data_IF_637674733933
#
_entry.id   IF_637674733933
#
_cell.length_a   1.000
_cell.length_b   1.000
_cell.length_c   1.000
_cell.angle_alpha   90.00
_cell.angle_beta   90.00
_cell.angle_gamma   90.00
#
_symmetry.space_group_name_H-M   'P 1'
#
loop_
_entity.id
_entity.type
_entity.pdbx_description
1 polymer ?
#
# COMPACT_ATOMS: atom_id res chain seq x y z
N UNK A 1 1.27 6.57 -2.16
CA UNK A 1 0.98 5.98 -2.75
C UNK A 1 0.27 6.84 -4.23
N UNK A 2 -0.59 7.15 -3.73
CA UNK A 2 -0.89 7.82 -5.14
C UNK A 2 0.33 9.23 -5.50
N UNK A 3 0.84 9.80 -4.75
CA UNK A 3 1.76 10.95 -4.83
C UNK A 3 3.18 10.04 -5.69
N UNK A 4 3.29 9.14 -5.43
CA UNK A 4 4.48 8.50 -5.85
C UNK A 4 4.28 7.17 -7.25
N UNK A 5 2.49 7.22 -8.23
CA UNK A 5 2.44 6.38 -8.72
C UNK A 5 3.39 6.32 -9.62
N UNK A 6 3.66 5.10 -10.19
CA UNK A 6 4.64 5.20 -11.41
C UNK A 6 3.35 5.40 -12.69
N UNK A 7 3.37 5.91 -13.60
CA UNK A 7 2.35 5.81 -14.91
C UNK A 7 2.68 4.61 -15.38
N UNK A 8 1.23 4.27 -15.67
CA UNK A 8 0.82 2.83 -16.51
C UNK A 8 0.82 1.60 -15.83
N UNK A 9 1.57 1.86 -14.51
CA UNK A 9 1.73 0.43 -13.58
C UNK A 9 1.24 0.56 -12.52
N UNK A 10 0.41 1.90 -11.74
CA UNK A 10 -0.29 2.54 -10.87
C UNK A 10 -1.08 3.65 -10.81
N UNK A 11 -2.22 3.84 -10.68
CA UNK A 11 -2.83 5.04 -10.72
C UNK A 11 -3.81 4.70 -9.21
N UNK A 12 -4.33 6.21 -9.33
CA UNK A 12 -5.77 6.72 -8.26
C UNK A 12 -6.59 7.46 -9.43
N UNK A 13 -7.57 6.38 -9.39
CA UNK A 13 -8.72 6.72 -10.16
C UNK A 13 -10.19 6.22 -9.78
N UNK A 14 -11.14 7.30 -10.30
CA UNK A 14 -12.70 6.62 -9.02
C UNK A 14 -12.82 6.48 -8.03
N UNK A 15 -11.80 7.48 -6.97
CA UNK A 15 -11.76 6.30 -5.49
C UNK A 15 -11.00 5.45 -5.35
N UNK A 16 -10.19 4.50 -6.27
CA UNK A 16 -9.58 3.52 -6.52
C UNK A 16 -7.89 3.57 -6.68
N UNK A 17 -7.53 2.82 -5.96
CA UNK A 17 -6.12 2.66 -6.05
C UNK A 17 -5.68 1.46 -6.99
N UNK A 18 -5.41 1.95 -8.50
CA UNK A 18 -4.97 0.46 -9.05
C UNK A 18 -3.63 0.42 -10.00
N UNK A 19 -3.31 -1.01 -9.60
CA UNK A 19 -1.81 -1.33 -9.70
C UNK A 19 -2.07 -3.04 -10.72
N UNK A 20 -0.67 -3.20 -11.22
CA UNK A 20 -0.67 -4.42 -11.86
C UNK A 20 0.27 -5.25 -10.93
N UNK A 21 0.16 -6.36 -10.77
CA UNK A 21 0.50 -7.59 -9.96
C UNK A 21 1.67 -8.59 -11.31
N UNK A 22 3.14 -8.93 -10.44
CA UNK A 22 3.79 -9.97 -10.81
C UNK A 22 3.61 -11.18 -10.06
N UNK A 23 2.51 -12.31 -10.58
CA UNK A 23 2.20 -13.48 -9.69
C UNK A 23 2.75 -14.84 -10.39
N UNK A 24 2.73 -15.88 -9.42
CA UNK A 24 3.65 -16.96 -9.62
C UNK A 24 2.98 -17.56 -10.58
N UNK A 25 2.24 -17.28 -11.59
CA UNK A 25 1.32 -18.14 -12.60
C UNK A 25 1.05 -17.52 -13.36
N UNK A 26 0.86 -16.02 -13.72
CA UNK A 26 0.53 -15.11 -14.39
C UNK A 26 0.71 -13.07 -13.56
N UNK A 27 -0.22 -12.56 -14.55
CA UNK A 27 -0.15 -10.73 -13.81
C UNK A 27 -1.48 -11.38 -13.54
N UNK A 28 -1.74 -10.24 -12.67
CA UNK A 28 -2.98 -9.35 -12.32
C UNK A 28 -3.30 -7.98 -11.66
N UNK A 29 -4.03 -7.92 -12.12
CA UNK A 29 -4.74 -6.33 -11.69
C UNK A 29 -5.36 -6.07 -10.91
N UNK A 30 -4.84 -5.02 -9.71
CA UNK A 30 -6.46 -5.23 -8.27
C UNK A 30 -6.27 -3.20 -8.54
N UNK A 31 -7.82 -3.55 -8.25
CA UNK A 31 -8.20 -2.47 -7.50
C UNK A 31 -8.72 -2.45 -6.27
N UNK A 32 -8.05 -1.36 -5.33
CA UNK A 32 -8.20 -0.83 -3.45
C UNK A 32 -8.91 0.68 -3.43
N UNK A 33 -10.41 0.12 -2.92
CA UNK A 33 -11.09 1.52 -2.54
C UNK A 33 -11.29 1.57 -1.08
N UNK A 34 -10.83 2.15 -0.42
CA UNK A 34 -10.88 2.86 0.72
C UNK A 34 -12.79 2.76 0.94
N UNK A 35 -13.18 1.96 2.08
CA UNK A 35 -14.41 2.21 2.24
C UNK A 35 -14.49 2.62 4.21
N UNK A 36 -15.59 2.73 4.91
CA UNK A 36 -15.20 3.29 6.14
C UNK A 36 -15.05 2.08 7.17
N UNK A 37 -15.19 1.15 7.12
CA UNK A 37 -14.81 -0.16 7.93
C UNK A 37 -13.55 -1.30 7.03
N UNK A 38 -13.68 -0.82 5.99
CA UNK A 38 -12.30 -2.36 5.15
C UNK A 38 -11.66 -1.65 4.00
N UNK A 39 -11.19 -2.12 2.98
CA UNK A 39 -10.92 -2.29 1.70
C UNK A 39 -11.38 -2.62 0.62
N UNK A 40 -12.51 -2.64 -0.03
CA UNK A 40 -12.58 -3.38 -0.87
C UNK A 40 -11.84 -3.47 -2.18
N UNK A 41 -12.00 -4.95 -1.98
CA UNK A 41 -10.53 -4.98 -3.43
C UNK A 41 -11.70 -6.09 -4.39
N UNK A 42 -10.80 -5.30 -5.81
CA UNK A 42 -10.86 -6.53 -7.35
C UNK A 42 -9.79 -6.58 -7.50
N UNK A 43 -9.94 -7.95 -8.15
CA UNK A 43 -8.94 -8.75 -8.75
C UNK A 43 -9.53 -8.98 -9.94
N UNK A 44 -8.45 -8.65 -11.01
CA UNK A 44 -8.60 -9.64 -12.66
C UNK A 44 -6.84 -10.34 -12.64
N UNK A 45 -7.64 -11.78 -12.37
CA UNK A 45 -6.22 -12.45 -12.80
C UNK A 45 -5.73 -12.91 -13.80
N UNK A 46 -4.63 -13.26 -14.02
CA UNK A 46 -4.49 -14.52 -15.03
C UNK A 46 -4.94 -15.95 -15.02
N UNK A 47 -4.49 -15.92 -13.85
CA UNK A 47 -4.63 -17.56 -13.37
C UNK A 47 -5.18 -17.56 -11.75
N UNK A 48 -6.52 -18.17 -11.55
CA UNK A 48 -7.07 -18.30 -10.32
C UNK A 48 -6.57 -18.64 -9.08
N UNK A 49 -5.24 -19.28 -9.22
CA UNK A 49 -4.52 -20.35 -7.80
C UNK A 49 -3.92 -18.92 -7.72
N UNK A 50 -3.46 -17.67 -8.29
CA UNK A 50 -2.83 -16.48 -7.55
C UNK A 50 -3.38 -16.10 -6.32
N UNK A 51 -4.80 -15.95 -6.54
CA UNK A 51 -5.91 -15.25 -5.45
C UNK A 51 -5.38 -14.92 -4.42
N UNK A 52 -4.95 -16.23 -3.44
CA UNK A 52 -4.53 -15.82 -2.15
C UNK A 52 -3.52 -14.71 -1.60
N UNK A 53 -2.20 -15.27 -2.99
CA UNK A 53 -1.05 -14.80 -2.98
C UNK A 53 -1.26 -13.04 -3.46
N UNK A 54 -2.45 -12.84 -4.10
CA UNK A 54 -2.41 -11.53 -4.70
C UNK A 54 -3.02 -10.48 -3.28
N UNK A 55 -4.38 -11.30 -2.49
CA UNK A 55 -4.87 -11.01 -1.24
C UNK A 55 -3.65 -10.17 -0.46
N UNK A 56 -2.89 -11.57 -0.10
CA UNK A 56 -1.84 -11.05 0.58
C UNK A 56 -0.95 -10.01 0.00
N UNK A 57 -0.68 -9.58 -0.66
CA UNK A 57 0.35 -8.97 -1.34
C UNK A 57 -0.41 -7.59 -1.03
N UNK A 58 -1.79 -7.60 -1.13
CA UNK A 58 -2.70 -6.19 -1.38
C UNK A 58 -2.58 -5.99 0.61
N UNK A 59 -3.26 -6.80 1.73
CA UNK A 59 -2.89 -6.91 2.68
C UNK A 59 -1.52 -6.03 3.19
N UNK A 60 -0.31 -6.94 2.53
CA UNK A 60 1.28 -6.15 2.98
C UNK A 60 1.28 -4.70 2.33
N UNK A 61 0.86 -4.88 1.50
CA UNK A 61 0.79 -2.74 0.58
C UNK A 61 0.41 -2.13 1.53
N UNK A 62 -0.98 -2.19 1.75
CA UNK A 62 -1.14 -1.17 2.75
C UNK A 62 -1.44 -1.55 4.45
N UNK A 63 -0.30 -2.09 5.02
CA UNK A 63 -0.25 -2.68 6.00
C UNK A 63 -1.65 -3.25 6.82
N UNK A 64 -2.00 -4.01 6.27
CA UNK A 64 -3.48 -4.00 6.87
C UNK A 64 -3.61 -5.29 8.10
N UNK A 65 -2.33 -5.56 8.42
CA UNK A 65 -2.48 -6.67 9.65
C UNK A 65 -1.59 -6.20 10.62
N UNK A 66 -1.22 -4.57 10.72
CA UNK A 66 -0.89 -4.49 11.89
C UNK A 66 -2.18 -3.72 12.60
N UNK A 67 -1.95 -3.94 13.99
CA UNK A 67 -3.16 -3.29 15.11
C UNK A 67 -2.83 -1.62 15.45
N UNK A 68 -3.38 -0.90 14.88
CA UNK A 68 -3.37 0.39 14.69
C UNK A 68 -3.63 1.01 16.38
N UNK A 69 -4.44 -0.05 16.49
CA UNK A 69 -4.38 0.51 17.91
C UNK A 69 -3.48 0.45 19.29
N UNK A 70 -3.13 -1.13 19.01
CA UNK A 70 -2.06 -0.70 19.95
C UNK A 70 -0.68 -0.31 19.40
N UNK A 71 -0.37 0.13 18.21
CA UNK A 71 1.01 1.33 17.47
C UNK A 71 0.01 2.42 18.17
N UNK A 72 -0.67 2.93 17.78
CA UNK A 72 -1.11 4.40 18.34
C UNK A 72 -0.56 4.78 20.03
N UNK A 73 -1.09 3.42 20.88
CA UNK A 73 -0.83 3.69 21.97
C UNK A 73 -0.03 3.65 22.66
N UNK A 74 1.63 2.81 21.75
CA UNK A 74 2.67 2.84 22.22
C UNK A 74 3.04 4.56 22.04
N UNK A 75 3.19 4.69 20.53
CA UNK A 75 3.93 5.88 20.25
C UNK A 75 3.10 7.06 20.97
N UNK A 76 1.25 7.66 21.53
CA UNK A 76 1.42 8.25 22.39
C UNK A 76 2.20 8.67 23.23
N UNK A 77 2.71 7.12 24.13
CA UNK A 77 3.85 7.34 25.39
C UNK A 77 4.38 8.16 25.63
N UNK A 78 5.20 8.86 24.27
CA UNK A 78 6.25 10.06 23.58
C UNK A 78 5.53 11.63 23.44
N UNK A 79 6.00 12.53 24.73
CA UNK A 79 5.38 13.80 24.17
C UNK A 79 5.44 14.26 22.83
N UNK A 80 6.82 14.06 21.85
CA UNK A 80 6.73 14.48 21.27
C UNK A 80 5.98 13.92 19.64
N UNK A 81 5.61 12.43 20.29
CA UNK A 81 5.03 12.19 19.00
C UNK A 81 3.57 11.90 19.16
N UNK A 82 3.28 12.34 20.53
CA UNK A 82 1.13 12.18 20.72
C UNK A 82 0.45 13.33 19.85
N UNK A 83 1.24 14.17 19.70
CA UNK A 83 0.34 15.52 19.05
C UNK A 83 0.36 15.03 17.34
N UNK A 84 1.74 14.15 16.78
CA UNK A 84 1.43 13.74 15.34
C UNK A 84 0.39 12.32 15.49
N UNK A 85 0.44 11.42 16.34
CA UNK A 85 -0.40 10.44 16.64
C UNK A 85 -2.11 10.76 16.32
N UNK A 86 -2.66 11.87 17.42
CA UNK A 86 -3.35 12.54 17.84
C UNK A 86 -4.23 13.20 16.14
N UNK A 87 -3.21 13.98 15.51
CA UNK A 87 -3.42 14.63 14.32
C UNK A 87 -4.14 13.48 12.55
N UNK A 88 -3.45 12.23 12.92
CA UNK A 88 -3.85 11.13 12.39
C UNK A 88 -4.03 9.82 12.88
N UNK A 89 -4.84 9.40 13.62
CA UNK A 89 -4.63 7.77 14.23
C UNK A 89 -4.91 6.93 13.02
N UNK A 90 -4.44 5.85 13.38
CA UNK A 90 -4.48 4.30 12.75
C UNK A 90 -3.85 4.71 11.51
N UNK A 91 -2.45 5.99 11.21
CA UNK A 91 -2.50 5.65 10.13
C UNK A 91 -0.69 4.59 9.66
N UNK A 92 -0.96 4.06 8.49
CA UNK A 92 -0.41 2.90 8.24
C UNK A 92 0.41 3.28 7.23
N UNK A 93 2.12 2.56 7.48
CA UNK A 93 3.10 2.12 6.50
C UNK A 93 2.80 1.63 5.60
N UNK A 94 3.07 2.79 4.56
CA UNK A 94 2.44 1.95 2.72
C UNK A 94 3.80 1.22 2.70
N UNK A 95 3.89 -0.15 1.79
CA UNK A 95 4.71 -0.49 1.60
C UNK A 95 5.21 -1.11 0.26
N UNK A 96 5.55 -2.07 0.07
CA UNK A 96 5.55 -2.31 -1.77
C UNK A 96 5.49 -3.58 -1.65
N UNK A 97 4.92 -4.06 -2.93
CA UNK A 97 4.52 -5.50 -3.02
C UNK A 97 5.58 -6.30 -3.67
N UNK A 98 6.51 -6.01 -4.06
CA UNK A 98 7.66 -6.52 -4.95
C UNK A 98 9.22 -6.06 -4.72
N UNK A 99 10.09 -6.15 -3.94
CA UNK A 99 11.14 -6.08 -3.50
C UNK A 99 12.42 -5.36 -4.54
N UNK A 100 12.23 -6.14 -5.48
CA UNK A 100 13.36 -5.66 -6.59
C UNK A 100 12.36 -4.44 -7.16
N UNK A 101 11.24 -4.04 -7.38
CA UNK A 101 10.55 -2.91 -7.47
C UNK A 101 10.63 -1.42 -7.04
N UNK A 102 11.00 -2.05 -5.51
CA UNK A 102 11.04 -1.25 -4.42
C UNK A 102 12.50 -0.91 -4.33
N UNK A 103 13.60 -1.64 -4.57
CA UNK A 103 14.74 -1.37 -4.67
C UNK A 103 15.09 -0.08 -5.49
N UNK A 104 15.14 -0.44 -6.89
CA UNK A 104 14.64 0.41 -7.99
C UNK A 104 14.45 1.82 -8.03
N UNK A 105 12.87 1.72 -7.21
CA UNK A 105 12.31 3.01 -6.72
C UNK A 105 13.54 3.68 -5.55
N UNK A 106 13.49 2.96 -4.83
CA UNK A 106 14.61 3.65 -3.57
C UNK A 106 16.14 4.55 -4.34
N UNK A 107 16.33 3.51 -5.36
CA UNK A 107 17.93 4.25 -5.99
C UNK A 107 17.77 5.25 -6.95
N UNK A 108 16.71 5.05 -7.63
CA UNK A 108 16.55 6.49 -8.59
C UNK A 108 15.72 7.71 -7.22
N UNK A 109 15.03 7.66 -6.84
CA UNK A 109 14.40 8.69 -5.65
C UNK A 109 15.80 8.97 -5.05
N UNK A 110 16.95 8.81 -4.98
CA UNK A 110 18.14 8.86 -4.07
C UNK A 110 18.93 10.51 -4.76
N UNK A 111 18.38 10.42 -5.97
CA UNK A 111 18.88 11.97 -6.38
C UNK A 111 18.58 12.66 -7.39
N UNK A 112 16.89 12.19 -7.29
CA UNK A 112 15.56 13.65 -7.45
C UNK A 112 14.51 13.70 -5.82
N UNK A 113 14.14 14.42 -5.88
CA UNK A 113 12.96 15.12 -5.02
C UNK A 113 11.55 14.44 -5.25
N UNK A 114 10.89 13.21 -4.40
CA UNK A 114 9.96 13.24 -4.79
C UNK A 114 9.05 13.85 -5.11
N UNK A 115 8.31 14.80 -6.36
CA UNK A 115 7.57 15.72 -6.18
C UNK A 115 6.28 14.81 -5.84
N UNK A 116 5.42 15.43 -4.76
CA UNK A 116 4.61 14.61 -3.80
C UNK A 116 3.36 16.41 -3.90
#
# INVERSE_FOLDING_TARGET
LAATAVPGIEEWRDGAYRRTLTLPYGHGIVALTPQPDHIACRLSLTDPRDLTQAISRCRWLLDLDADPVAVDSQLRTDPLLAPLVDAGPGRRVPRTVDGAEFAVRAVLGQQVSTAA
#
